data_IF_355631968484
#
_entry.id   IF_355631968484
#
_cell.length_a   1.000
_cell.length_b   1.000
_cell.length_c   1.000
_cell.angle_alpha   90.00
_cell.angle_beta   90.00
_cell.angle_gamma   90.00
#
_symmetry.space_group_name_H-M   'P 1'
#
loop_
_entity.id
_entity.type
_entity.pdbx_description
1 polymer ?
#
# COMPACT_ATOMS: atom_id res chain seq x y z
N UNK A 1 -7.06 5.24 -16.79
CA UNK A 1 -6.45 6.43 -15.68
C UNK A 1 -4.93 6.87 -16.24
N UNK A 2 -3.88 6.02 -16.51
CA UNK A 2 -2.75 6.29 -16.93
C UNK A 2 -2.32 6.08 -18.24
N UNK A 3 -3.33 5.92 -19.38
CA UNK A 3 -3.14 5.65 -21.16
C UNK A 3 -2.00 6.76 -21.26
N UNK A 4 -2.76 8.13 -21.16
CA UNK A 4 -2.19 9.69 -20.95
C UNK A 4 -1.32 10.54 -20.08
N UNK A 5 -0.28 9.61 -19.83
CA UNK A 5 0.69 9.85 -18.39
C UNK A 5 1.87 9.42 -19.11
N UNK A 6 2.90 10.13 -19.44
CA UNK A 6 4.33 9.65 -19.27
C UNK A 6 4.54 8.81 -18.44
N UNK A 7 6.04 7.83 -18.25
CA UNK A 7 6.48 7.56 -16.79
C UNK A 7 7.43 8.45 -15.98
N UNK A 8 8.05 9.35 -16.94
CA UNK A 8 8.79 9.93 -16.38
C UNK A 8 7.72 11.19 -15.99
N UNK A 9 6.35 11.81 -16.16
CA UNK A 9 5.33 12.23 -15.24
C UNK A 9 4.52 11.35 -14.21
N UNK A 10 4.59 9.79 -14.25
CA UNK A 10 4.71 9.38 -13.21
C UNK A 10 5.44 9.52 -11.46
N UNK A 11 6.36 9.38 -12.03
CA UNK A 11 7.31 9.66 -11.04
C UNK A 11 7.69 11.16 -10.50
N UNK A 12 7.14 12.09 -11.54
CA UNK A 12 7.45 13.48 -10.74
C UNK A 12 6.45 13.46 -9.75
N UNK A 13 6.91 14.65 -8.76
CA UNK A 13 6.26 15.63 -8.07
C UNK A 13 5.96 16.58 -8.19
N UNK A 14 4.19 17.43 -8.14
CA UNK A 14 4.05 18.65 -8.93
C UNK A 14 4.46 19.64 -7.92
N UNK A 15 4.99 19.13 -6.46
CA UNK A 15 5.25 20.37 -5.61
C UNK A 15 6.28 19.09 -4.61
N UNK A 16 7.37 19.59 -3.81
CA UNK A 16 7.77 19.25 -2.72
C UNK A 16 6.67 18.27 -1.77
N UNK A 17 5.62 18.72 -1.76
CA UNK A 17 4.70 18.08 -0.16
C UNK A 17 3.65 17.37 -0.63
N UNK A 18 3.77 16.84 -2.32
CA UNK A 18 2.99 16.25 -2.88
C UNK A 18 3.70 14.58 -3.22
N UNK A 19 3.25 13.83 -3.13
CA UNK A 19 4.08 12.11 -2.94
C UNK A 19 4.01 12.06 -5.34
N UNK A 20 4.70 11.57 -5.35
CA UNK A 20 4.47 11.09 -6.81
C UNK A 20 3.39 9.94 -7.54
N UNK A 21 3.03 9.71 -8.49
CA UNK A 21 2.01 9.13 -8.79
C UNK A 21 2.93 7.47 -8.63
N UNK A 22 4.00 7.40 -8.65
CA UNK A 22 4.53 5.72 -8.79
C UNK A 22 4.94 5.81 -7.48
N UNK A 23 4.90 6.58 -6.37
CA UNK A 23 4.96 6.69 -5.04
C UNK A 23 3.77 5.91 -4.65
N UNK A 24 2.77 6.48 -4.49
CA UNK A 24 1.15 6.66 -4.01
C UNK A 24 0.43 4.82 -4.92
N UNK A 25 1.01 4.28 -6.10
CA UNK A 25 0.92 2.99 -6.25
C UNK A 25 1.22 2.36 -5.95
N UNK A 26 2.64 2.30 -5.04
CA UNK A 26 3.07 1.59 -4.52
C UNK A 26 2.89 1.20 -2.98
N UNK A 27 2.76 2.50 -1.89
CA UNK A 27 2.00 2.54 -0.96
C UNK A 27 0.87 1.85 -0.84
N UNK A 28 -0.10 2.12 -1.47
CA UNK A 28 -1.10 1.19 -1.55
C UNK A 28 -1.11 -0.17 -1.41
N UNK A 29 -0.34 -0.75 -2.58
CA UNK A 29 0.20 -2.26 -2.80
C UNK A 29 0.49 -2.87 -1.69
N UNK A 30 1.81 -1.73 -0.75
CA UNK A 30 2.09 -2.34 0.51
C UNK A 30 1.02 -2.22 1.49
N UNK A 31 0.55 -0.96 1.92
CA UNK A 31 -0.66 -0.97 2.88
C UNK A 31 -1.63 -1.85 2.55
N UNK A 32 -2.43 -2.62 1.31
CA UNK A 32 -3.08 -3.76 1.54
C UNK A 32 -2.47 -4.80 1.50
N UNK A 33 -1.31 -5.22 0.74
CA UNK A 33 -0.46 -6.59 1.32
C UNK A 33 -0.56 -6.65 2.96
N UNK A 34 -0.19 -5.73 3.41
CA UNK A 34 0.78 -5.87 5.22
C UNK A 34 -0.45 -6.19 5.47
N UNK A 35 -2.08 -5.36 5.33
CA UNK A 35 -2.83 -5.30 6.26
C UNK A 35 -3.97 -6.36 5.60
N UNK A 36 -4.09 -6.82 4.88
CA UNK A 36 -4.61 -8.13 4.47
C UNK A 36 -3.43 -9.28 4.55
N UNK A 37 -2.43 -9.84 4.27
CA UNK A 37 -1.57 -10.90 4.19
C UNK A 37 -1.41 -11.09 5.90
N UNK A 38 -0.98 -10.27 6.27
CA UNK A 38 -0.07 -10.35 7.10
C UNK A 38 -0.94 -10.06 8.48
N UNK A 39 -1.95 -9.19 8.82
CA UNK A 39 -2.88 -8.74 9.92
C UNK A 39 -3.63 -9.71 10.03
N UNK A 40 -4.62 -9.26 9.39
CA UNK A 40 -5.75 -10.01 8.84
C UNK A 40 -6.29 -11.72 9.01
N UNK A 41 -5.25 -11.96 7.98
CA UNK A 41 -5.10 -13.51 7.17
C UNK A 41 -3.62 -14.00 7.96
N UNK A 42 -2.96 -13.40 8.52
CA UNK A 42 -1.86 -14.14 9.62
C UNK A 42 -1.23 -15.19 8.69
N UNK A 43 -0.55 -14.82 7.13
CA UNK A 43 -0.35 -15.72 6.38
C UNK A 43 1.35 -14.56 5.85
N UNK A 44 1.97 -15.08 4.61
CA UNK A 44 2.95 -14.63 4.30
C UNK A 44 2.75 -13.58 2.96
N UNK A 45 2.90 -12.48 3.14
CA UNK A 45 2.82 -11.14 2.11
C UNK A 45 3.31 -11.39 0.86
N UNK A 46 2.58 -11.19 -0.08
CA UNK A 46 2.93 -11.35 -1.40
C UNK A 46 4.49 -10.80 -1.82
N UNK A 47 4.81 -9.93 -1.27
CA UNK A 47 6.21 -9.38 -0.90
C UNK A 47 6.93 -10.66 -0.67
N UNK A 48 6.67 -11.18 0.04
CA UNK A 48 8.13 -12.29 0.80
C UNK A 48 7.61 -13.53 -0.58
N UNK A 49 6.36 -13.71 -0.54
CA UNK A 49 6.70 -15.14 -1.02
C UNK A 49 6.91 -15.21 -2.25
N UNK A 50 6.59 -14.14 -3.28
CA UNK A 50 6.72 -14.23 -4.42
C UNK A 50 8.18 -13.56 -4.96
N UNK A 51 9.12 -12.83 -3.82
CA UNK A 51 10.16 -12.55 -3.78
C UNK A 51 10.00 -11.08 -4.72
N UNK A 52 9.30 -10.03 -4.18
CA UNK A 52 9.13 -8.43 -5.27
C UNK A 52 9.42 -7.77 -4.81
N UNK A 53 11.13 -7.40 -3.76
CA UNK A 53 11.86 -6.43 -3.41
C UNK A 53 12.62 -6.29 -4.85
N UNK A 54 13.41 -7.58 -5.17
CA UNK A 54 15.05 -7.90 -6.19
C UNK A 54 13.87 -7.02 -7.96
N UNK A 55 12.57 -7.55 -7.91
CA UNK A 55 11.80 -7.21 -9.41
C UNK A 55 11.03 -6.32 -9.38
N UNK A 56 11.33 -5.59 -7.99
CA UNK A 56 10.72 -3.59 -7.99
C UNK A 56 11.93 -2.99 -7.61
N UNK A 57 13.53 -3.67 -7.89
CA UNK A 57 14.24 -2.61 -7.71
C UNK A 57 14.50 -1.60 -6.51
N UNK A 58 13.85 -2.02 -5.67
CA UNK A 58 14.29 -1.22 -4.37
C UNK A 58 14.28 -2.36 -2.97
N UNK A 59 14.57 -1.75 -1.83
CA UNK A 59 15.27 -2.73 -0.26
C UNK A 59 13.89 -2.14 0.63
N UNK A 60 13.32 -0.80 0.10
CA UNK A 60 12.14 -0.36 1.34
C UNK A 60 11.05 -1.38 1.22
N UNK A 61 10.78 -2.26 2.39
CA UNK A 61 9.72 -3.28 2.72
C UNK A 61 8.59 -2.83 3.47
N UNK A 62 8.49 -1.16 3.98
CA UNK A 62 8.18 -0.87 4.86
C UNK A 62 6.51 -0.10 4.35
N UNK A 63 5.21 0.22 4.49
CA UNK A 63 4.06 0.59 4.15
C UNK A 63 4.27 1.76 3.42
N UNK A 64 5.25 2.48 3.91
CA UNK A 64 5.52 4.15 3.43
C UNK A 64 5.30 5.43 4.05
N UNK A 65 3.94 4.84 5.07
CA UNK A 65 3.66 5.91 6.28
C UNK A 65 4.52 6.69 6.88
N UNK A 66 5.20 7.51 7.17
CA UNK A 66 6.12 8.19 7.42
C UNK A 66 7.18 8.61 7.33
N UNK A 67 7.11 7.83 5.97
CA UNK A 67 8.58 8.55 4.89
C UNK A 67 8.21 9.62 4.41
N UNK A 68 10.25 9.97 4.67
CA UNK A 68 10.66 11.63 4.53
C UNK A 68 10.60 11.60 3.09
N UNK A 69 10.85 12.89 2.90
CA UNK A 69 11.08 13.14 1.71
C UNK A 69 11.81 12.50 0.56
N UNK A 70 13.38 12.52 1.20
CA UNK A 70 14.29 11.79 0.20
C UNK A 70 14.10 10.36 -0.14
N UNK A 71 13.11 9.38 1.45
CA UNK A 71 13.06 7.84 0.77
C UNK A 71 11.42 8.10 -0.44
N UNK A 72 10.61 9.01 -0.39
CA UNK A 72 9.43 9.22 -1.35
C UNK A 72 10.60 9.63 -2.91
N UNK A 73 11.35 10.02 -2.85
CA UNK A 73 12.06 11.07 -3.80
C UNK A 73 12.88 9.12 -4.47
N UNK A 74 13.60 8.78 -3.47
CA UNK A 74 14.18 7.57 -3.90
C UNK A 74 13.20 6.09 -4.57
N UNK A 75 12.62 5.82 -3.79
CA UNK A 75 10.87 4.73 -4.22
C UNK A 75 10.62 5.45 -5.89
N UNK A 76 10.24 6.59 -5.99
CA UNK A 76 9.36 7.38 -7.34
C UNK A 76 11.09 7.16 -8.35
N UNK A 77 11.76 7.44 -8.21
CA UNK A 77 13.04 7.35 -9.23
C UNK A 77 13.38 5.91 -9.28
N UNK A 78 13.80 5.03 -8.28
CA UNK A 78 14.31 3.72 -8.54
C UNK A 78 13.50 2.30 -8.85
N UNK A 79 12.09 2.45 -8.45
CA UNK A 79 11.10 1.71 -8.23
C UNK A 79 11.07 0.95 -9.64
N UNK A 80 11.29 -0.09 -9.83
CA UNK A 80 10.94 -0.71 -11.60
C UNK A 80 9.10 -0.69 -11.27
N UNK A 81 8.77 0.12 -12.59
CA UNK A 81 7.33 0.48 -12.76
C UNK A 81 6.24 -0.37 -13.89
N UNK A 82 7.08 -1.09 -14.36
CA UNK A 82 6.22 -2.63 -14.66
C UNK A 82 6.00 -3.48 -13.98
N UNK A 83 6.45 -4.06 -12.92
CA UNK A 83 6.66 -4.82 -11.74
C UNK A 83 6.31 -4.21 -10.96
N UNK A 84 6.27 -3.26 -10.67
CA UNK A 84 5.04 -2.48 -9.33
C UNK A 84 3.56 -2.47 -9.97
N UNK A 85 3.39 -2.21 -11.28
CA UNK A 85 1.98 -2.66 -11.71
C UNK A 85 1.44 -4.03 -11.50
N UNK A 86 2.57 -5.28 -12.10
CA UNK A 86 2.27 -6.57 -11.78
C UNK A 86 1.81 -6.78 -10.06
N UNK A 87 2.90 -6.23 -9.42
CA UNK A 87 2.77 -6.42 -7.75
C UNK A 87 1.75 -5.92 -7.17
N UNK A 88 1.30 -4.94 -7.75
CA UNK A 88 0.11 -4.50 -6.94
C UNK A 88 -1.17 -5.62 -7.53
N UNK A 89 -1.49 -5.91 -8.61
CA UNK A 89 -2.29 -6.67 -9.47
C UNK A 89 -2.22 -7.92 -8.45
N UNK A 90 -1.16 -8.54 -8.24
CA UNK A 90 -1.08 -9.71 -7.39
C UNK A 90 -1.58 -9.32 -6.06
N UNK A 91 -1.33 -8.52 -5.60
CA UNK A 91 -1.96 -8.11 -4.00
C UNK A 91 -3.07 -8.23 -4.27
N UNK A 92 -3.67 -7.64 -5.40
CA UNK A 92 -5.48 -7.39 -5.06
C UNK A 92 -5.98 -8.74 -5.51
N UNK A 93 -5.31 -9.37 -6.48
CA UNK A 93 -5.76 -11.30 -6.79
C UNK A 93 -6.48 -11.67 -5.39
N UNK A 94 -4.61 -11.84 -4.39
CA UNK A 94 -4.80 -12.49 -3.38
C UNK A 94 -6.00 -11.77 -2.00
N UNK A 95 -6.07 -10.79 -2.16
CA UNK A 95 -6.59 -10.33 -1.51
C UNK A 95 -8.09 -10.57 -1.54
N UNK A 96 -8.64 -10.54 -3.15
CA UNK A 96 -9.87 -11.13 -3.69
C UNK A 96 -9.94 -12.54 -3.78
N UNK A 97 -9.06 -13.30 -3.36
CA UNK A 97 -8.85 -14.89 -3.32
C UNK A 97 -9.46 -15.58 -2.11
N UNK A 98 -8.56 -14.55 -0.86
CA UNK A 98 -9.08 -14.68 0.15
C UNK A 98 -10.32 -14.26 0.64
N UNK A 99 -10.89 -13.19 0.66
CA UNK A 99 -12.36 -12.49 0.47
C UNK A 99 -12.88 -13.26 0.44
N UNK A 100 -12.76 -13.98 -1.04
CA UNK A 100 -14.12 -14.95 -1.42
C UNK A 100 -14.17 -16.25 -0.84
N UNK A 101 -13.38 -16.20 0.43
CA UNK A 101 -12.98 -17.67 1.44
C UNK A 101 -13.62 -17.34 2.83
N UNK A 102 -14.15 -16.12 2.98
CA UNK A 102 -14.58 -15.24 4.37
C UNK A 102 -16.12 -15.56 4.72
N UNK A 103 -16.21 -16.26 5.47
CA UNK A 103 -17.52 -15.43 6.58
C UNK A 103 -17.50 -15.06 7.19
N UNK A 104 -19.18 -14.60 7.65
CA UNK A 104 -19.34 -13.28 8.72
C UNK A 104 -18.92 -13.86 10.20
N UNK A 105 -18.73 -15.01 10.68
CA UNK A 105 -18.34 -14.94 11.83
C UNK A 105 -16.20 -14.82 12.05
N UNK A 106 -15.90 -14.81 10.85
CA UNK A 106 -14.25 -14.46 10.59
C UNK A 106 -14.58 -12.75 10.34
N UNK A 107 -15.55 -12.15 9.59
CA UNK A 107 -15.37 -10.40 9.56
C UNK A 107 -15.79 -9.97 10.64
N UNK A 108 -16.58 -10.82 11.54
CA UNK A 108 -16.42 -9.82 12.80
C UNK A 108 -15.39 -9.86 14.29
N UNK A 109 -14.76 -10.95 14.01
CA UNK A 109 -13.60 -10.74 14.69
C UNK A 109 -13.08 -9.32 14.58
N UNK A 110 -12.67 -9.26 15.83
CA UNK A 110 -11.52 -7.76 16.19
C UNK A 110 -10.35 -8.08 16.04
N UNK A 111 -9.40 -7.16 14.91
CA UNK A 111 -8.29 -7.46 15.02
C UNK A 111 -7.62 -7.30 15.61
N UNK A 112 -6.21 -7.84 16.77
CA UNK A 112 -5.94 -8.14 17.44
C UNK A 112 -4.30 -7.62 17.77
N UNK A 113 -3.71 -7.29 18.79
CA UNK A 113 -2.42 -6.80 19.17
C UNK A 113 -1.54 -7.42 18.71
N UNK A 114 -1.91 -9.21 18.44
CA UNK A 114 -0.97 -10.11 18.57
C UNK A 114 -1.17 -10.14 16.78
N UNK A 115 -2.29 -10.02 15.93
CA UNK A 115 -1.91 -9.82 14.40
C UNK A 115 -1.28 -9.11 14.16
N UNK A 116 -1.28 -7.73 14.69
CA UNK A 116 -0.57 -6.29 14.19
C UNK A 116 1.42 -6.61 14.38
N UNK A 117 1.09 -7.50 15.68
CA UNK A 117 2.39 -7.30 16.33
C UNK A 117 3.68 -8.35 14.84
N UNK A 118 2.88 -9.06 14.43
CA UNK A 118 3.30 -9.58 13.66
C UNK A 118 3.97 -8.87 11.92
N UNK A 119 3.25 -7.80 11.38
CA UNK A 119 3.97 -6.64 10.85
C UNK A 119 4.75 -5.63 11.00
N UNK A 120 4.86 -5.36 12.67
CA UNK A 120 5.72 -4.49 13.31
C UNK A 120 7.17 -5.39 13.32
N UNK A 121 7.12 -6.54 14.02
CA UNK A 121 8.25 -7.64 14.15
C UNK A 121 8.59 -7.91 12.10
N UNK A 122 8.15 -8.03 11.63
CA UNK A 122 8.46 -8.17 9.70
C UNK A 122 9.25 -7.05 9.92
N UNK A 123 9.60 -5.47 10.28
CA UNK A 123 9.17 -4.15 9.76
C UNK A 123 8.75 -3.63 8.70
N UNK A 124 7.40 -3.76 8.50
CA UNK A 124 6.48 -3.47 7.60
C UNK A 124 6.17 -1.74 7.93
N UNK A 125 6.51 -1.50 9.46
CA UNK A 125 6.70 0.13 9.73
C UNK A 125 8.10 0.79 9.92
N UNK A 126 8.37 1.60 9.24
CA UNK A 126 9.75 2.75 9.14
C UNK A 126 9.53 2.90 10.61
N UNK A 127 10.61 4.04 11.48
CA UNK A 127 10.59 4.50 12.35
C UNK A 127 9.81 5.48 12.69
N UNK A 128 9.50 6.58 11.44
CA UNK A 128 8.29 7.80 11.91
C UNK A 128 7.13 6.97 11.64
N UNK A 129 7.29 5.77 11.07
CA UNK A 129 5.84 5.40 11.10
C UNK A 129 5.20 4.26 11.99
N UNK A 130 5.85 4.04 12.93
CA UNK A 130 5.88 2.90 14.29
C UNK A 130 4.93 3.37 14.87
N UNK A 131 4.39 4.40 15.00
CA UNK A 131 2.90 4.72 15.64
C UNK A 131 1.70 3.72 14.58
N UNK A 132 1.40 3.26 13.47
CA UNK A 132 0.50 2.72 12.94
C UNK A 132 0.07 1.46 13.75
N UNK A 133 1.22 0.42 13.72
CA UNK A 133 0.86 -0.70 14.75
C UNK A 133 -0.38 -0.39 15.58
N UNK A 134 0.29 0.09 16.83
CA UNK A 134 -0.43 0.34 18.02
C UNK A 134 -1.73 1.15 17.61
N UNK A 135 -1.88 1.59 16.81
CA UNK A 135 -3.06 2.40 16.35
C UNK A 135 -4.06 1.38 15.60
N UNK A 136 -3.65 0.63 15.36
CA UNK A 136 -4.72 -0.29 14.57
C UNK A 136 -4.70 -1.40 15.44
N UNK A 137 -4.22 -1.75 16.25
CA UNK A 137 -4.56 -2.22 17.22
C UNK A 137 -5.65 -1.76 18.79
N UNK A 138 -5.49 -0.71 18.71
CA UNK A 138 -6.45 0.16 19.91
C UNK A 138 -7.27 0.73 19.09
N UNK A 139 -7.70 1.02 17.56
CA UNK A 139 -9.17 1.44 16.95
C UNK A 139 -10.48 0.03 17.26
N UNK A 140 -9.65 -1.33 17.41
CA UNK A 140 -10.84 -1.94 17.82
C UNK A 140 -11.19 -1.79 16.53
N UNK A 141 -10.90 -2.13 15.49
CA UNK A 141 -11.89 -2.64 13.77
C UNK A 141 -11.78 -4.42 13.94
N UNK A 142 -13.15 -4.14 13.32
CA UNK A 142 -13.51 -5.84 12.80
C UNK A 142 -12.44 -6.08 11.52
N UNK A 143 -12.55 -7.59 11.49
CA UNK A 143 -11.63 -7.88 10.26
C UNK A 143 -12.30 -7.63 8.70
N UNK A 144 -13.30 -7.42 9.18
CA UNK A 144 -14.52 -6.81 7.64
C UNK A 144 -14.22 -5.38 7.57
N UNK A 145 -14.33 -4.34 8.41
CA UNK A 145 -14.05 -3.09 8.43
C UNK A 145 -12.72 -2.77 8.16
N UNK A 146 -11.34 -3.49 8.68
CA UNK A 146 -10.43 -3.20 8.21
C UNK A 146 -9.39 -3.44 6.57
N UNK A 147 -10.51 -4.76 6.42
CA UNK A 147 -10.55 -5.14 4.95
C UNK A 147 -11.14 -4.17 4.47
N UNK A 148 -12.47 -3.48 4.41
CA UNK A 148 -13.00 -2.68 3.83
C UNK A 148 -12.01 -1.24 4.01
N UNK A 149 -11.51 -0.87 4.72
CA UNK A 149 -11.18 0.66 4.53
C UNK A 149 -9.46 0.13 4.28
N UNK A 150 -8.68 -0.81 4.36
CA UNK A 150 -7.49 -0.62 3.78
C UNK A 150 -7.49 -1.72 2.16
N UNK A 151 -8.41 -2.33 1.80
CA UNK A 151 -8.37 -2.65 0.54
C UNK A 151 -9.22 -1.85 -0.45
N UNK A 152 -10.04 -1.14 0.12
CA UNK A 152 -11.24 -0.46 -0.93
C UNK A 152 -10.41 1.00 -0.18
N UNK A 153 -11.30 1.49 0.44
CA UNK A 153 -11.18 3.01 1.33
C UNK A 153 -10.33 3.51 1.19
N UNK A 154 -8.78 3.21 1.77
CA UNK A 154 -7.52 3.89 1.29
C UNK A 154 -6.94 4.08 0.27
N UNK A 155 -7.27 2.62 -0.85
CA UNK A 155 -7.30 2.75 -2.12
C UNK A 155 -7.73 4.16 -2.66
N UNK A 156 -9.14 3.82 -2.78
CA UNK A 156 -9.90 5.04 -3.34
C UNK A 156 -9.38 6.49 -3.15
N UNK A 157 -8.89 6.93 -1.67
CA UNK A 157 -8.30 7.95 -0.91
C UNK A 157 -7.11 8.66 -2.09
N UNK A 158 -6.39 7.62 -2.14
CA UNK A 158 -5.03 7.81 -3.14
C UNK A 158 -5.57 7.64 -4.31
N UNK A 159 -6.41 6.95 -4.86
CA UNK A 159 -6.69 7.45 -6.35
C UNK A 159 -7.40 8.57 -6.45
N UNK A 160 -8.24 9.10 -5.67
CA UNK A 160 -8.48 10.79 -5.66
C UNK A 160 -7.00 12.00 -5.50
N UNK A 161 -6.02 11.40 -4.86
CA UNK A 161 -4.33 12.52 -4.66
C UNK A 161 -4.30 12.38 -5.89
N UNK A 162 -4.19 11.02 -6.88
CA UNK A 162 -3.74 10.59 -8.17
C UNK A 162 -4.21 11.38 -9.19
N UNK A 163 -5.38 12.21 -8.95
CA UNK A 163 -6.11 12.80 -9.98
C UNK A 163 -6.27 14.20 -9.72
N UNK A 164 -5.73 14.70 -8.47
CA UNK A 164 -5.58 16.45 -7.89
C UNK A 164 -3.72 16.29 -8.62
N UNK A 165 -2.65 15.30 -8.52
CA UNK A 165 -1.04 15.35 -8.71
C UNK A 165 -1.20 15.34 -10.12
N UNK A 166 -2.20 14.82 -11.27
CA UNK A 166 -2.55 14.64 -12.85
C UNK A 166 -3.08 15.96 -13.01
N UNK A 167 -3.88 16.99 -12.84
CA UNK A 167 -4.14 17.62 -12.95
C UNK A 167 -2.68 18.68 -12.51
N UNK A 168 -2.51 18.90 -11.44
CA UNK A 168 -1.12 19.82 -11.02
C UNK A 168 0.12 19.64 -12.44
N UNK A 169 0.14 18.88 -13.09
CA UNK A 169 1.12 17.75 -14.16
C UNK A 169 0.48 18.47 -15.51
N UNK A 170 -0.23 19.31 -15.57
CA UNK A 170 -0.70 19.53 -16.78
C UNK A 170 -0.98 18.46 -18.02
N UNK A 171 -1.62 16.98 -17.36
CA UNK A 171 -1.79 15.70 -18.00
C UNK A 171 -3.60 16.27 -18.46
N UNK A 172 -4.10 16.71 -19.23
CA UNK A 172 -5.33 16.93 -19.51
C UNK A 172 -6.47 15.66 -18.94
N UNK A 173 -7.35 16.47 -18.77
CA UNK A 173 -8.07 15.15 -17.57
C UNK A 173 -9.29 14.76 -19.05
N UNK A 174 -9.74 13.41 -18.90
CA UNK A 174 -10.98 12.94 -20.07
C UNK A 174 -11.70 14.61 -20.72
#
# INVERSE_FOLDING_TARGET
MCSDITEEQLRERPTPQHNSIVWLLWHMARCEDVAVNTVIRGGEEVLDRDRWLPKLDITSRHIGTGATRAEVDIISQTVNLAALRVYRAAVGRETQAWASTLDFARLDRLVVAEEVQRAIAKGDFCEQGAWVGPYWAEVAWTHGTFLFWLAVEHNWLHIGEIWVIRNLLNCPGY
#
